data_IF_434144506602
#
_entry.id   IF_434144506602
#
_cell.length_a   1.000
_cell.length_b   1.000
_cell.length_c   1.000
_cell.angle_alpha   90.00
_cell.angle_beta   90.00
_cell.angle_gamma   90.00
#
_symmetry.space_group_name_H-M   'P 1'
#
loop_
_entity.id
_entity.type
_entity.pdbx_description
1 polymer ?
#
# COMPACT_ATOMS: atom_id res chain seq x y z
N UNK A 1 -30.48 3.70 -6.30
CA UNK A 1 -28.58 3.01 -6.96
C UNK A 1 -28.05 4.34 -6.35
N UNK A 2 -26.91 4.17 -5.15
CA UNK A 2 -25.80 4.96 -5.08
C UNK A 2 -24.75 5.36 -6.49
N UNK A 3 -24.55 6.94 -6.55
CA UNK A 3 -23.76 7.00 -7.89
C UNK A 3 -22.38 6.53 -7.35
N UNK A 4 -21.39 5.55 -8.67
CA UNK A 4 -20.54 5.16 -8.46
C UNK A 4 -19.77 6.33 -8.70
N UNK A 5 -18.15 6.15 -7.54
CA UNK A 5 -17.56 7.12 -7.62
C UNK A 5 -16.84 7.10 -8.19
N UNK A 6 -16.24 8.26 -9.28
CA UNK A 6 -15.46 8.02 -10.53
C UNK A 6 -14.04 9.02 -10.48
N UNK A 7 -12.95 9.03 -11.22
CA UNK A 7 -11.93 9.18 -11.23
C UNK A 7 -12.05 10.56 -10.60
N UNK A 8 -13.03 11.37 -11.76
CA UNK A 8 -13.12 12.45 -11.77
C UNK A 8 -13.69 13.57 -9.89
N UNK A 9 -14.56 12.57 -9.49
CA UNK A 9 -14.79 12.86 -7.88
C UNK A 9 -13.54 12.56 -6.99
N UNK A 10 -12.34 11.59 -7.37
CA UNK A 10 -11.79 11.50 -6.82
C UNK A 10 -10.27 12.84 -6.64
N UNK A 11 -10.45 13.03 -8.29
CA UNK A 11 -9.52 14.01 -8.54
C UNK A 11 -9.94 15.81 -7.79
N UNK A 12 -11.36 15.66 -7.83
CA UNK A 12 -11.61 16.88 -6.63
C UNK A 12 -11.36 16.86 -5.49
N UNK A 13 -12.17 15.90 -4.93
CA UNK A 13 -11.97 15.32 -3.40
C UNK A 13 -10.61 15.51 -2.92
N UNK A 14 -9.48 15.08 -4.01
CA UNK A 14 -7.81 15.28 -3.99
C UNK A 14 -7.27 16.81 -3.45
N UNK A 15 -7.90 17.59 -4.36
CA UNK A 15 -7.68 18.94 -4.79
C UNK A 15 -8.23 19.63 -2.98
N UNK A 16 -9.20 19.34 -2.70
CA UNK A 16 -9.85 19.55 -1.14
C UNK A 16 -9.23 19.28 -0.12
N UNK A 17 -8.66 17.92 -0.34
CA UNK A 17 -8.07 17.46 0.82
C UNK A 17 -6.49 17.93 1.11
N UNK A 18 -5.65 18.65 -0.23
CA UNK A 18 -4.59 19.32 -0.34
C UNK A 18 -4.97 20.65 -0.10
N UNK A 19 -6.02 21.20 -0.39
CA UNK A 19 -5.77 22.79 0.22
C UNK A 19 -6.43 23.05 1.34
N UNK A 20 -6.93 21.65 2.61
CA UNK A 20 -7.69 21.81 3.51
C UNK A 20 -8.63 22.68 3.95
N UNK A 21 -9.76 22.16 2.56
CA UNK A 21 -10.91 23.38 2.02
C UNK A 21 -12.15 22.34 3.00
N UNK A 22 -11.65 21.38 3.29
CA UNK A 22 -12.66 20.60 4.13
C UNK A 22 -13.02 21.45 5.98
N UNK A 23 -14.55 21.47 6.42
CA UNK A 23 -15.05 21.84 7.21
C UNK A 23 -14.43 22.03 8.76
N UNK A 24 -14.35 20.43 9.11
CA UNK A 24 -14.14 19.52 10.03
C UNK A 24 -13.74 18.79 9.76
N UNK A 25 -12.93 18.00 11.16
CA UNK A 25 -12.26 16.21 10.85
C UNK A 25 -13.06 14.73 10.20
N UNK A 26 -14.42 15.51 10.20
CA UNK A 26 -15.69 14.06 10.48
C UNK A 26 -15.65 14.62 8.77
N UNK A 27 -15.46 15.88 8.11
CA UNK A 27 -15.94 15.64 6.73
C UNK A 27 -14.62 15.15 5.86
N UNK A 28 -13.49 15.57 6.33
CA UNK A 28 -12.04 14.63 5.88
C UNK A 28 -12.02 13.62 6.65
N UNK A 29 -12.47 12.57 7.00
CA UNK A 29 -13.01 11.30 7.45
C UNK A 29 -13.81 10.69 6.85
N UNK A 30 -15.03 11.13 5.93
CA UNK A 30 -15.93 11.37 5.14
C UNK A 30 -15.18 11.08 3.80
N UNK A 31 -14.02 11.91 3.17
CA UNK A 31 -13.42 11.76 2.12
C UNK A 31 -12.60 10.56 2.10
N UNK A 32 -11.66 10.46 3.28
CA UNK A 32 -11.25 9.26 3.37
C UNK A 32 -11.58 8.27 3.34
N UNK A 33 -13.07 7.89 3.59
CA UNK A 33 -13.88 6.81 3.62
C UNK A 33 -14.22 6.44 2.13
N UNK A 34 -14.71 7.53 1.12
CA UNK A 34 -14.78 7.65 -0.19
C UNK A 34 -13.42 7.00 -1.07
N UNK A 35 -12.14 7.69 -0.36
CA UNK A 35 -11.06 7.09 -1.14
C UNK A 35 -10.92 5.61 -1.18
N UNK A 36 -10.93 5.34 0.04
CA UNK A 36 -10.50 4.28 0.31
C UNK A 36 -11.46 3.01 -0.03
N UNK A 37 -12.70 3.37 -0.39
CA UNK A 37 -13.56 2.53 -1.10
C UNK A 37 -14.15 2.81 -2.55
N UNK A 38 -12.81 3.83 -3.24
CA UNK A 38 -12.41 3.67 -4.50
C UNK A 38 -11.27 3.35 -4.84
N UNK A 39 -10.41 2.94 -3.94
CA UNK A 39 -9.39 2.06 -3.79
C UNK A 39 -10.00 0.91 -4.20
N UNK A 40 -10.62 0.58 -3.09
CA UNK A 40 -11.12 -1.08 -2.94
C UNK A 40 -11.48 -1.48 -4.26
N UNK A 41 -12.30 -0.89 -5.33
CA UNK A 41 -13.59 -0.79 -6.22
C UNK A 41 -12.46 -1.19 -7.51
N UNK A 42 -11.59 -0.36 -7.42
CA UNK A 42 -10.59 0.26 -8.92
C UNK A 42 -9.21 -0.82 -8.83
N UNK A 43 -8.60 -0.92 -7.58
CA UNK A 43 -7.44 -1.90 -7.54
C UNK A 43 -7.60 -3.26 -7.26
N UNK A 44 -8.38 -3.53 -6.26
CA UNK A 44 -8.32 -5.20 -5.15
C UNK A 44 -9.81 -6.07 -6.34
N UNK A 45 -10.88 -4.96 -6.47
CA UNK A 45 -12.19 -6.06 -7.02
C UNK A 45 -11.99 -5.68 -8.28
N UNK A 46 -11.53 -4.75 -8.93
CA UNK A 46 -11.55 -4.77 -10.53
C UNK A 46 -10.17 -5.37 -11.30
N UNK A 47 -10.06 -6.02 -12.23
CA UNK A 47 -8.88 -6.60 -12.60
C UNK A 47 -8.41 -5.46 -13.76
N UNK A 48 -9.15 -5.14 -14.28
CA UNK A 48 -8.70 -4.13 -15.75
C UNK A 48 -7.17 -3.68 -15.58
N UNK A 49 -7.21 -2.63 -14.45
CA UNK A 49 -6.03 -1.94 -14.35
C UNK A 49 -4.92 -2.97 -14.11
N UNK A 50 -5.08 -3.88 -13.25
CA UNK A 50 -4.20 -4.98 -13.15
C UNK A 50 -3.73 -6.25 -14.24
N UNK A 51 -4.68 -6.24 -15.15
CA UNK A 51 -4.35 -6.83 -16.21
C UNK A 51 -3.67 -5.88 -17.58
N UNK A 52 -3.76 -4.51 -17.77
CA UNK A 52 -3.25 -3.91 -18.63
C UNK A 52 -2.28 -3.19 -17.66
N UNK A 53 -1.27 -3.91 -16.80
CA UNK A 53 0.01 -3.49 -16.13
C UNK A 53 0.76 -4.75 -16.09
N UNK A 54 0.47 -5.75 -16.57
CA UNK A 54 0.66 -7.36 -16.57
C UNK A 54 1.27 -7.53 -18.28
N UNK A 55 0.19 -6.62 -19.21
CA UNK A 55 0.53 -6.41 -20.84
C UNK A 55 1.52 -5.19 -20.99
N UNK A 56 1.42 -4.65 -19.95
CA UNK A 56 3.03 -3.26 -20.25
C UNK A 56 4.17 -4.13 -19.64
N UNK A 57 4.36 -4.48 -18.32
CA UNK A 57 5.43 -5.40 -18.06
C UNK A 57 5.80 -6.53 -19.21
N UNK A 58 4.75 -7.03 -19.97
CA UNK A 58 5.38 -7.62 -20.77
C UNK A 58 6.33 -7.72 -22.05
N UNK A 59 5.48 -6.05 -22.48
CA UNK A 59 6.09 -5.24 -23.36
C UNK A 59 7.67 -5.00 -23.07
N UNK A 60 7.85 -4.81 -21.59
CA UNK A 60 9.60 -4.58 -21.57
C UNK A 60 10.21 -6.11 -20.80
N UNK A 61 9.76 -7.25 -21.63
CA UNK A 61 10.30 -8.47 -21.33
C UNK A 61 10.33 -9.16 -19.60
N UNK A 62 9.32 -8.91 -18.99
CA UNK A 62 8.77 -8.94 -18.08
C UNK A 62 7.84 -9.95 -17.66
N UNK A 63 7.77 -11.31 -18.20
CA UNK A 63 6.79 -11.74 -17.71
C UNK A 63 6.36 -12.79 -15.73
N UNK A 64 4.96 -12.15 -16.00
CA UNK A 64 4.86 -12.36 -14.22
C UNK A 64 3.85 -13.17 -13.92
N UNK A 65 3.72 -14.00 -15.12
CA UNK A 65 2.46 -15.02 -15.05
C UNK A 65 1.51 -15.08 -13.86
N UNK A 66 0.83 -13.71 -14.44
CA UNK A 66 -0.62 -13.57 -13.65
C UNK A 66 -1.77 -13.89 -14.54
N UNK A 67 -2.65 -14.75 -13.99
CA UNK A 67 -3.71 -15.53 -14.91
C UNK A 67 -4.85 -14.67 -14.90
N UNK A 68 -5.61 -13.95 -15.46
CA UNK A 68 -6.92 -13.41 -15.38
C UNK A 68 -8.34 -14.14 -15.95
N UNK A 69 -9.16 -14.62 -14.81
CA UNK A 69 -10.15 -15.07 -14.95
C UNK A 69 -11.11 -14.59 -16.41
N UNK A 70 -11.13 -13.65 -16.63
CA UNK A 70 -12.23 -13.16 -18.07
C UNK A 70 -11.22 -12.50 -18.77
N UNK A 71 -10.59 -12.16 -20.05
CA UNK A 71 -10.35 -11.03 -20.85
C UNK A 71 -11.37 -10.02 -20.32
N UNK A 72 -10.81 -8.95 -19.63
CA UNK A 72 -11.60 -7.58 -19.37
C UNK A 72 -11.78 -7.46 -21.19
N UNK A 73 -13.44 -6.63 -20.96
CA UNK A 73 -13.57 -5.90 -22.56
C UNK A 73 -13.23 -4.40 -22.38
N UNK A 74 -12.44 -3.96 -21.13
CA UNK A 74 -12.34 -2.77 -20.86
C UNK A 74 -10.59 -2.16 -21.36
N UNK A 75 -11.24 -1.50 -22.82
CA UNK A 75 -10.01 -1.00 -23.88
C UNK A 75 -9.52 0.27 -22.63
N UNK A 76 -8.21 0.15 -21.94
CA UNK A 76 -7.79 1.12 -21.18
C UNK A 76 -6.22 1.47 -21.60
N UNK A 77 -5.93 2.25 -22.19
CA UNK A 77 -4.64 3.19 -22.98
C UNK A 77 -3.74 2.94 -21.57
N UNK A 78 -2.53 3.10 -21.67
CA UNK A 78 -1.09 3.54 -21.02
C UNK A 78 -1.39 4.49 -20.39
N UNK A 79 -2.21 6.00 -20.50
CA UNK A 79 -2.45 6.68 -20.18
C UNK A 79 -3.66 6.98 -19.13
N UNK A 80 -4.55 6.22 -19.68
CA UNK A 80 -5.67 6.21 -18.56
C UNK A 80 -5.04 5.32 -17.17
N UNK A 81 -4.20 4.06 -17.74
CA UNK A 81 -3.70 3.70 -16.74
C UNK A 81 -2.53 5.05 -15.38
N UNK A 82 -2.03 5.30 -16.29
CA UNK A 82 -1.36 6.56 -15.67
C UNK A 82 -1.92 7.51 -14.51
N UNK A 83 -3.06 7.89 -15.33
CA UNK A 83 -3.95 9.25 -14.54
C UNK A 83 -4.58 8.03 -13.64
N UNK A 84 -5.58 7.15 -13.50
CA UNK A 84 -5.99 6.31 -12.57
C UNK A 84 -4.67 5.87 -11.02
N UNK A 85 -3.68 5.38 -11.96
CA UNK A 85 -2.34 5.71 -10.80
C UNK A 85 -2.27 6.92 -9.78
N UNK A 86 -1.94 7.67 -10.63
CA UNK A 86 -1.55 8.95 -10.32
C UNK A 86 -2.61 9.49 -9.56
N UNK A 87 -3.77 9.72 -9.43
CA UNK A 87 -4.35 10.56 -9.31
C UNK A 87 -4.89 9.72 -7.81
N UNK A 88 -4.71 8.27 -7.72
CA UNK A 88 -5.23 7.74 -6.47
C UNK A 88 -3.90 7.80 -5.48
N UNK A 89 -2.82 7.19 -5.97
CA UNK A 89 -1.90 7.53 -5.07
C UNK A 89 -1.53 9.00 -4.32
N UNK A 90 -2.18 9.98 -5.09
CA UNK A 90 -2.17 11.78 -4.88
C UNK A 90 -3.40 11.84 -3.80
N UNK A 91 -4.21 10.86 -3.84
CA UNK A 91 -5.28 11.28 -2.77
C UNK A 91 -5.05 10.24 -1.68
N UNK A 92 -4.45 8.72 -2.02
CA UNK A 92 -3.97 8.07 -0.50
C UNK A 92 -3.27 9.20 0.16
N UNK A 93 -1.81 9.21 -0.46
CA UNK A 93 -1.46 10.66 0.27
C UNK A 93 -1.46 11.97 0.96
N UNK A 94 -2.75 12.13 0.31
CA UNK A 94 -3.46 13.38 1.23
C UNK A 94 -4.22 13.06 2.29
N UNK A 95 -4.76 11.43 2.10
CA UNK A 95 -5.41 10.52 3.10
C UNK A 95 -4.48 10.71 4.45
N UNK A 96 -3.03 10.38 4.51
CA UNK A 96 -2.41 9.96 5.15
C UNK A 96 -1.88 11.17 5.78
N UNK A 97 -1.43 12.29 5.50
CA UNK A 97 -0.38 13.21 5.69
C UNK A 97 -1.18 14.71 5.63
N UNK A 98 -2.56 14.57 4.96
CA UNK A 98 -3.17 16.38 5.56
C UNK A 98 -3.46 16.74 6.94
N UNK A 99 -3.29 15.54 7.73
CA UNK A 99 -3.74 15.82 9.38
C UNK A 99 -3.01 14.99 9.95
N UNK A 100 -2.35 15.38 10.99
CA UNK A 100 -1.13 14.95 12.06
C UNK A 100 -1.72 13.82 12.78
N UNK A 101 -3.12 13.61 12.89
CA UNK A 101 -3.93 12.42 13.96
C UNK A 101 -3.85 11.32 13.12
N UNK A 102 -3.24 11.24 11.65
CA UNK A 102 -4.13 10.30 11.02
C UNK A 102 -2.98 9.83 11.05
N UNK A 103 -2.63 7.93 11.50
CA UNK A 103 -1.84 7.16 11.46
C UNK A 103 -0.75 7.44 12.41
N UNK A 104 -1.01 8.39 13.39
CA UNK A 104 -0.40 9.10 14.34
C UNK A 104 -0.09 7.84 15.85
N UNK A 105 0.56 6.71 15.07
CA UNK A 105 0.86 5.93 16.55
C UNK A 105 2.45 5.78 16.67
N UNK A 106 3.18 5.68 17.47
CA UNK A 106 4.30 5.75 18.35
C UNK A 106 4.96 4.33 17.50
N UNK A 107 4.09 3.53 17.78
CA UNK A 107 4.86 2.17 17.06
C UNK A 107 5.12 2.16 15.94
N UNK A 108 4.03 2.80 14.86
CA UNK A 108 4.32 3.11 13.63
C UNK A 108 4.83 4.06 12.88
N UNK A 109 5.49 4.92 13.63
CA UNK A 109 5.93 6.45 13.36
C UNK A 109 7.55 6.20 12.50
N UNK A 110 8.04 5.36 12.26
CA UNK A 110 9.28 4.91 11.19
C UNK A 110 8.46 4.04 10.36
N UNK A 111 7.08 3.67 10.10
CA UNK A 111 6.84 3.20 8.86
C UNK A 111 6.05 4.61 7.87
N UNK A 112 5.46 5.93 8.90
CA UNK A 112 4.81 6.47 8.55
C UNK A 112 5.95 7.52 7.75
N UNK A 113 7.33 7.42 8.59
CA UNK A 113 8.38 8.50 7.88
C UNK A 113 8.72 7.61 6.67
N UNK A 114 9.25 6.49 6.13
CA UNK A 114 9.58 5.59 5.10
C UNK A 114 8.51 5.79 4.10
N UNK A 115 7.28 6.00 4.42
CA UNK A 115 6.24 6.42 3.25
C UNK A 115 6.64 7.45 2.64
N UNK A 116 6.18 8.81 3.58
CA UNK A 116 6.69 9.84 3.11
C UNK A 116 8.11 10.13 2.89
N UNK A 117 9.17 9.58 2.95
CA UNK A 117 10.66 9.57 2.48
C UNK A 117 10.32 9.25 1.49
N UNK A 118 10.42 7.96 0.64
CA UNK A 118 9.61 7.72 -0.28
C UNK A 118 8.73 8.53 -1.49
N UNK A 119 7.73 8.66 -0.89
CA UNK A 119 6.91 9.48 -1.59
C UNK A 119 7.48 10.79 -2.18
N UNK A 120 8.19 11.42 -1.10
CA UNK A 120 9.63 12.90 -1.49
C UNK A 120 10.29 12.22 -2.41
N UNK A 121 10.83 11.38 -2.57
CA UNK A 121 11.87 10.57 -3.85
C UNK A 121 11.71 9.90 -4.61
N UNK A 122 9.95 10.23 -4.82
CA UNK A 122 9.32 9.62 -5.91
C UNK A 122 9.17 11.15 -6.81
N UNK A 123 8.97 12.48 -5.86
CA UNK A 123 8.82 13.51 -6.73
C UNK A 123 10.01 14.00 -6.98
N UNK A 124 11.02 13.82 -6.44
CA UNK A 124 12.38 14.39 -6.69
C UNK A 124 12.55 13.68 -8.32
N UNK A 125 12.61 12.12 -8.20
CA UNK A 125 13.38 11.47 -9.26
C UNK A 125 12.28 11.68 -10.82
N UNK A 126 13.08 11.74 -11.89
CA UNK A 126 12.02 11.22 -12.95
C UNK A 126 11.79 9.94 -13.35
N UNK A 127 13.07 8.88 -12.89
CA UNK A 127 12.95 7.72 -12.84
C UNK A 127 12.14 6.85 -12.16
N UNK A 128 11.41 7.27 -11.29
CA UNK A 128 9.83 7.12 -10.14
C UNK A 128 8.60 7.25 -10.88
N UNK A 129 8.97 8.33 -11.94
CA UNK A 129 7.43 9.39 -12.42
C UNK A 129 7.29 8.65 -13.70
N UNK A 130 8.29 8.92 -14.92
CA UNK A 130 8.54 8.35 -16.14
C UNK A 130 7.91 6.95 -16.45
N UNK A 131 6.89 6.64 -17.13
CA UNK A 131 6.58 5.36 -17.18
C UNK A 131 7.15 5.25 -19.25
N UNK A 132 7.48 5.69 -19.62
CA UNK A 132 7.58 5.90 -21.09
C UNK A 132 8.69 5.64 -21.16
N UNK A 133 10.21 5.61 -20.43
CA UNK A 133 11.54 5.50 -20.42
C UNK A 133 11.82 4.14 -20.00
N UNK A 134 12.22 3.16 -21.06
CA UNK A 134 12.81 2.01 -20.73
C UNK A 134 14.13 1.91 -20.86
N UNK A 135 14.34 1.62 -19.15
CA UNK A 135 15.90 1.83 -18.72
C UNK A 135 16.73 0.32 -18.33
N UNK A 136 18.09 0.21 -19.19
CA UNK A 136 18.97 -1.13 -19.21
C UNK A 136 18.96 -0.76 -17.71
N UNK A 137 19.84 -2.54 -17.37
CA UNK A 137 20.15 -3.06 -16.31
C UNK A 137 21.54 -1.91 -15.83
N UNK A 138 22.47 -1.49 -16.23
CA UNK A 138 23.50 -1.09 -16.23
C UNK A 138 23.35 0.99 -16.10
N UNK A 139 21.96 1.04 -16.11
CA UNK A 139 21.77 2.67 -15.42
C UNK A 139 21.63 3.16 -14.50
N UNK A 140 21.82 4.01 -13.68
CA UNK A 140 21.28 4.69 -12.68
C UNK A 140 19.88 4.38 -12.08
N UNK A 141 19.08 4.88 -13.44
CA UNK A 141 17.29 5.30 -13.47
C UNK A 141 16.63 3.78 -12.78
N UNK A 142 17.47 2.29 -13.57
CA UNK A 142 16.97 0.82 -13.30
C UNK A 142 17.42 0.43 -12.14
N UNK A 143 18.51 1.01 -11.36
CA UNK A 143 18.72 0.47 -10.26
C UNK A 143 17.90 1.44 -8.95
N UNK A 144 17.73 2.45 -9.48
CA UNK A 144 17.06 3.62 -8.39
C UNK A 144 15.83 3.04 -8.40
N UNK A 145 14.79 2.16 -9.71
CA UNK A 145 13.69 2.19 -9.44
C UNK A 145 13.60 0.60 -8.23
N UNK A 146 14.44 -0.36 -8.92
CA UNK A 146 14.64 -1.49 -8.30
C UNK A 146 14.95 -1.12 -6.68
N UNK A 147 15.69 -0.25 -5.72
CA UNK A 147 16.03 0.15 -4.67
C UNK A 147 14.76 0.49 -3.77
N UNK A 148 14.04 1.17 -4.80
CA UNK A 148 12.86 2.14 -4.40
C UNK A 148 12.07 1.20 -4.04
N UNK A 149 11.62 0.20 -5.14
CA UNK A 149 10.45 -1.10 -4.86
C UNK A 149 10.41 -1.90 -3.69
N UNK A 150 12.52 -2.39 -3.90
CA UNK A 150 12.63 -3.40 -2.55
C UNK A 150 12.57 -2.94 -1.23
N UNK A 151 13.06 -1.50 -0.92
CA UNK A 151 12.89 -0.79 -0.08
C UNK A 151 11.52 -0.42 0.59
N UNK A 152 10.44 -0.23 -0.38
CA UNK A 152 9.25 0.07 -0.10
C UNK A 152 8.37 -0.81 0.32
N UNK A 153 8.78 -2.14 -0.23
CA UNK A 153 8.35 -3.58 0.25
C UNK A 153 8.41 -4.32 1.69
N UNK A 154 9.38 -3.60 1.75
CA UNK A 154 9.94 -3.54 3.12
C UNK A 154 9.50 -3.56 4.51
N UNK A 155 8.36 -2.56 4.41
CA UNK A 155 6.96 -2.24 5.06
C UNK A 155 6.56 -3.12 5.73
N UNK A 156 6.08 -4.30 4.60
CA UNK A 156 5.36 -5.37 5.10
C UNK A 156 5.72 -6.33 6.15
N UNK A 157 6.97 -6.48 5.52
CA UNK A 157 8.40 -6.99 7.12
C UNK A 157 8.59 -6.57 8.26
N UNK A 158 8.59 -5.37 8.10
CA UNK A 158 8.54 -4.28 9.33
C UNK A 158 7.23 -4.39 10.21
N UNK A 159 6.21 -4.23 9.78
CA UNK A 159 4.56 -4.29 10.15
C UNK A 159 4.67 -5.54 10.71
N UNK A 160 5.12 -6.63 10.52
CA UNK A 160 4.68 -8.18 10.63
C UNK A 160 5.72 -8.11 12.32
N UNK A 161 6.66 -7.84 11.62
CA UNK A 161 7.95 -7.35 13.03
C UNK A 161 7.47 -6.79 14.46
N UNK A 162 6.80 -6.00 13.84
CA UNK A 162 6.61 -4.97 15.12
C UNK A 162 5.21 -5.58 15.89
N UNK A 163 3.57 -5.94 14.67
CA UNK A 163 2.75 -6.73 15.57
C UNK A 163 3.69 -8.04 16.45
N UNK A 164 4.34 -8.48 15.54
CA UNK A 164 5.07 -10.06 16.30
C UNK A 164 5.60 -9.91 17.86
N UNK A 165 6.68 -8.66 17.69
CA UNK A 165 7.27 -7.83 18.84
C UNK A 165 6.54 -7.63 19.92
N UNK A 166 5.24 -6.74 19.29
CA UNK A 166 4.51 -6.58 20.44
C UNK A 166 3.80 -7.52 20.97
N UNK A 167 2.92 -8.54 20.71
CA UNK A 167 2.62 -9.69 21.14
C UNK A 167 3.43 -10.58 21.86
N UNK A 168 5.07 -11.04 21.36
CA UNK A 168 5.80 -11.16 22.47
C UNK A 168 6.30 -10.84 23.89
N UNK A 169 6.29 -9.42 23.73
CA UNK A 169 6.62 -8.40 24.51
C UNK A 169 5.39 -8.39 26.21
N UNK A 170 3.93 -7.81 25.26
CA UNK A 170 3.20 -7.55 26.02
C UNK A 170 2.02 -8.80 26.26
N UNK A 171 1.82 -10.22 25.35
CA UNK A 171 0.57 -11.38 25.93
C UNK A 171 1.69 -12.48 25.91
N UNK A 172 2.74 -12.64 25.50
CA UNK A 172 3.75 -14.23 26.08
C UNK A 172 4.49 -13.07 26.65
N UNK A 173 5.17 -12.14 26.99
CA UNK A 173 6.17 -11.92 28.29
C UNK A 173 7.23 -12.73 27.71
N UNK A 174 7.77 -13.33 26.67
CA UNK A 174 9.17 -13.54 26.10
C UNK A 174 9.71 -12.85 25.25
N UNK A 175 10.83 -12.98 24.77
CA UNK A 175 11.41 -12.46 23.83
C UNK A 175 11.30 -12.96 22.33
N UNK A 176 11.11 -11.99 20.96
CA UNK A 176 11.22 -12.99 20.18
C UNK A 176 12.70 -12.94 19.77
N UNK A 177 12.21 -14.26 19.01
CA UNK A 177 13.12 -15.03 18.20
C UNK A 177 13.27 -14.59 17.16
N UNK A 178 14.73 -14.42 17.09
CA UNK A 178 15.72 -13.96 15.89
C UNK A 178 15.21 -14.66 14.76
N UNK A 179 15.23 -15.77 14.73
CA UNK A 179 15.24 -17.07 13.83
C UNK A 179 13.48 -17.28 12.80
N UNK A 180 12.71 -16.29 13.83
CA UNK A 180 11.35 -16.75 13.04
C UNK A 180 10.76 -15.83 11.89
N UNK A 181 10.67 -16.73 10.71
CA UNK A 181 10.09 -16.45 9.48
C UNK A 181 9.08 -15.72 9.46
N UNK A 182 8.43 -14.37 9.22
CA UNK A 182 7.22 -13.88 9.21
C UNK A 182 7.14 -13.72 7.94
N UNK A 183 5.75 -13.44 7.53
CA UNK A 183 5.31 -13.69 6.92
C UNK A 183 4.09 -12.58 6.94
N UNK A 184 3.93 -10.97 6.48
CA UNK A 184 2.45 -10.30 6.45
C UNK A 184 1.46 -10.66 6.89
N UNK A 185 0.95 -11.33 5.17
CA UNK A 185 -0.33 -12.44 5.47
C UNK A 185 -0.88 -13.59 6.07
N UNK A 186 0.19 -14.01 6.63
CA UNK A 186 -0.33 -15.18 7.38
C UNK A 186 0.10 -14.86 8.80
N UNK A 187 0.58 -13.85 9.66
CA UNK A 187 1.32 -13.65 11.12
C UNK A 187 0.68 -12.74 11.34
N UNK A 188 0.98 -11.07 10.35
CA UNK A 188 0.01 -9.83 11.04
C UNK A 188 -0.85 -9.69 11.54
N UNK A 189 -2.16 -10.33 11.36
CA UNK A 189 -3.13 -9.70 11.83
C UNK A 189 -3.62 -10.72 12.80
N UNK A 190 -3.14 -12.03 13.02
CA UNK A 190 -3.29 -12.67 14.44
C UNK A 190 -2.50 -11.82 15.26
N UNK A 191 -0.70 -11.54 14.89
CA UNK A 191 -0.38 -10.89 16.25
C UNK A 191 -0.59 -9.47 16.29
N UNK A 192 -1.31 -9.17 15.84
CA UNK A 192 -2.00 -7.39 15.68
C UNK A 192 -3.44 -6.94 16.68
N UNK A 193 -3.69 -8.47 16.47
CA UNK A 193 -5.50 -8.42 16.49
C UNK A 193 -5.79 -7.89 18.32
N UNK A 194 -4.67 -7.58 19.00
CA UNK A 194 -5.41 -7.34 20.60
C UNK A 194 -5.31 -5.47 20.50
N UNK A 195 -4.68 -5.19 19.80
CA UNK A 195 -4.45 -3.56 19.53
C UNK A 195 -5.85 -2.79 18.84
N UNK A 196 -6.64 -4.07 17.95
CA UNK A 196 -8.14 -3.59 17.86
C UNK A 196 -8.81 -2.85 18.63
N UNK A 197 -9.56 -1.86 18.43
CA UNK A 197 -10.86 -1.04 19.25
C UNK A 197 -11.33 -2.13 19.19
N UNK A 198 -11.93 -2.62 19.18
CA UNK A 198 -13.26 -4.17 19.14
C UNK A 198 -12.99 -5.51 18.31
N UNK A 199 -13.68 -6.26 19.19
CA UNK A 199 -14.06 -7.35 17.63
C UNK A 199 -14.46 -7.43 16.35
N UNK A 200 -15.53 -5.89 16.49
CA UNK A 200 -15.97 -5.77 14.75
C UNK A 200 -14.93 -5.08 13.75
N UNK A 201 -14.45 -4.23 14.76
CA UNK A 201 -13.12 -3.68 14.19
C UNK A 201 -12.22 -4.50 14.00
N UNK A 202 -11.78 -5.49 14.54
CA UNK A 202 -10.53 -6.59 14.09
C UNK A 202 -11.38 -7.01 12.58
N UNK A 203 -12.44 -7.77 12.96
CA UNK A 203 -13.50 -8.30 11.34
C UNK A 203 -13.33 -7.33 10.52
N UNK A 204 -13.34 -6.19 10.48
CA UNK A 204 -13.10 -5.05 9.81
C UNK A 204 -12.33 -5.24 9.09
N UNK A 205 -11.10 -4.97 9.88
CA UNK A 205 -9.61 -4.81 9.25
C UNK A 205 -9.25 -6.33 8.66
N UNK A 206 -9.57 -7.55 9.43
CA UNK A 206 -9.29 -8.38 8.76
C UNK A 206 -9.69 -8.89 6.56
N UNK A 207 -11.17 -8.24 6.83
CA UNK A 207 -11.98 -7.98 5.74
C UNK A 207 -10.97 -7.34 4.62
N UNK A 208 -10.53 -5.92 5.26
CA UNK A 208 -9.73 -5.16 4.20
C UNK A 208 -8.40 -5.93 3.79
N UNK A 209 -7.49 -6.45 4.54
CA UNK A 209 -6.89 -7.22 4.41
C UNK A 209 -6.47 -8.28 3.80
N UNK A 210 -7.56 -9.39 3.95
CA UNK A 210 -7.90 -10.14 2.57
C UNK A 210 -8.38 -9.88 1.62
N UNK A 211 -9.23 -8.45 1.46
CA UNK A 211 -9.73 -8.07 -0.16
C UNK A 211 -8.34 -7.96 -0.66
N UNK A 212 -6.92 -7.30 -0.19
CA UNK A 212 -5.72 -6.97 -0.43
C UNK A 212 -5.04 -8.59 -1.09
N UNK A 213 -4.95 -8.95 0.01
CA UNK A 213 -4.46 -10.35 -0.35
C UNK A 213 -5.12 -11.11 -1.47
N UNK A 214 -5.70 -11.30 -1.55
CA UNK A 214 -6.85 -12.17 -2.49
C UNK A 214 -6.71 -11.25 -3.94
N UNK A 215 -6.19 -10.30 -4.00
CA UNK A 215 -6.41 -9.66 -5.13
C UNK A 215 -5.21 -10.20 -6.44
N UNK A 216 -5.71 -9.62 -7.39
CA UNK A 216 -4.86 -9.61 -8.49
C UNK A 216 -3.29 -8.62 -8.48
N UNK A 217 -3.81 -7.57 -7.36
CA UNK A 217 -2.95 -6.33 -7.59
C UNK A 217 -1.88 -6.82 -6.65
N UNK A 218 -2.15 -7.42 -5.21
CA UNK A 218 -0.83 -8.04 -4.98
C UNK A 218 -0.64 -9.30 -5.42
N UNK A 219 -1.32 -10.16 -6.31
CA UNK A 219 -0.40 -11.22 -7.17
C UNK A 219 0.69 -10.50 -7.90
N UNK A 220 0.00 -9.45 -8.88
CA UNK A 220 1.22 -8.80 -9.31
C UNK A 220 2.48 -8.31 -8.61
N UNK A 221 2.25 -7.56 -7.43
CA UNK A 221 3.23 -6.50 -7.08
C UNK A 221 4.26 -7.95 -6.61
N UNK A 222 3.36 -9.18 -5.63
CA UNK A 222 4.52 -10.40 -5.36
C UNK A 222 5.02 -11.13 -6.47
N UNK A 223 4.47 -11.34 -7.56
CA UNK A 223 5.11 -12.27 -8.85
C UNK A 223 6.47 -10.87 -8.71
N UNK A 224 6.54 -9.62 -9.06
CA UNK A 224 7.69 -8.83 -9.81
C UNK A 224 8.31 -8.79 -8.77
N UNK A 225 8.04 -8.52 -6.85
CA UNK A 225 8.84 -8.66 -6.55
C UNK A 225 9.94 -9.56 -6.24
N UNK A 226 9.56 -11.30 -6.44
CA UNK A 226 10.19 -12.37 -6.64
C UNK A 226 10.95 -12.44 -7.83
N UNK A 227 10.41 -12.01 -8.87
CA UNK A 227 11.46 -11.88 -10.16
C UNK A 227 12.54 -11.07 -10.01
N UNK A 228 12.31 -9.91 -9.36
CA UNK A 228 13.58 -8.60 -9.41
C UNK A 228 14.59 -9.74 -8.12
N UNK A 229 14.55 -10.58 -6.83
CA UNK A 229 15.25 -11.39 -6.41
C UNK A 229 15.59 -11.90 -6.77
N UNK A 230 15.32 -12.81 -8.11
CA UNK A 230 15.51 -14.14 -8.21
C UNK A 230 15.76 -14.48 -10.10
N UNK A 231 14.95 -13.57 -10.52
CA UNK A 231 15.65 -13.66 -11.66
C UNK A 231 16.97 -12.42 -12.34
N UNK A 232 17.37 -13.08 -13.34
CA UNK A 232 18.65 -12.66 -14.14
C UNK A 232 17.66 -11.53 -15.42
N UNK A 233 17.87 -10.40 -14.73
CA UNK A 233 17.59 -9.08 -15.99
C UNK A 233 18.21 -9.29 -17.03
N UNK A 234 17.82 -9.54 -18.31
CA UNK A 234 19.00 -9.54 -19.69
C UNK A 234 19.03 -7.92 -19.72
N UNK A 235 20.82 -7.86 -19.87
CA UNK A 235 20.91 -6.96 -20.62
C UNK A 235 20.89 -6.07 -21.80
N UNK A 236 20.12 -7.32 -22.83
CA UNK A 236 19.61 -6.55 -24.49
C UNK A 236 18.32 -5.59 -24.15
N UNK A 237 17.24 -5.46 -23.02
CA UNK A 237 16.34 -5.21 -22.60
C UNK A 237 16.11 -4.11 -21.75
N UNK A 238 15.25 -3.23 -21.69
CA UNK A 238 15.11 -1.76 -20.82
C UNK A 238 13.83 -2.71 -19.90
N UNK A 239 13.87 -1.73 -19.02
CA UNK A 239 12.34 -2.40 -17.74
C UNK A 239 12.19 -1.04 -17.35
N UNK A 240 11.28 -0.92 -17.17
CA UNK A 240 10.49 0.36 -16.26
C UNK A 240 9.02 -0.43 -15.20
N UNK A 241 9.49 0.12 -14.18
CA UNK A 241 8.15 -0.66 -12.76
C UNK A 241 7.55 0.64 -12.46
N UNK A 242 7.82 1.79 -12.51
CA UNK A 242 7.51 3.23 -12.32
C UNK A 242 5.62 2.88 -11.87
N UNK A 243 4.89 2.20 -12.13
CA UNK A 243 3.74 2.20 -12.52
C UNK A 243 3.59 0.85 -11.03
N UNK A 244 4.04 -0.06 -10.72
CA UNK A 244 4.75 -1.31 -9.57
C UNK A 244 5.03 -0.33 -8.54
N UNK A 245 5.60 0.20 -8.62
CA UNK A 245 5.99 1.66 -7.29
C UNK A 245 5.23 2.18 -6.85
N UNK A 246 4.45 2.92 -7.93
CA UNK A 246 3.54 3.65 -7.42
C UNK A 246 1.62 3.02 -6.75
N UNK A 247 1.52 1.40 -7.23
CA UNK A 247 0.41 0.59 -6.77
C UNK A 247 1.58 0.40 -5.56
N UNK A 248 2.12 -0.03 -5.34
CA UNK A 248 2.91 -1.14 -4.38
C UNK A 248 2.32 0.53 -3.24
N UNK A 249 2.65 2.04 -3.43
CA UNK A 249 2.33 2.69 -2.43
C UNK A 249 1.02 2.67 -2.30
N UNK A 250 -0.13 2.70 -3.21
CA UNK A 250 -1.67 2.67 -2.96
C UNK A 250 -2.08 1.24 -2.39
N UNK A 251 -1.49 0.07 -2.35
CA UNK A 251 -1.86 -0.92 -0.92
C UNK A 251 -1.03 -0.62 -0.12
N UNK A 252 0.12 -0.16 0.41
CA UNK A 252 0.60 0.62 1.34
C UNK A 252 -0.40 1.46 2.28
N UNK A 253 -0.87 2.36 1.53
CA UNK A 253 -1.87 3.55 2.14
C UNK A 253 -2.87 3.05 2.08
N UNK A 254 -3.53 1.79 0.92
CA UNK A 254 -4.99 1.20 2.01
C UNK A 254 -4.97 0.74 3.58
N UNK A 255 -3.63 0.11 3.26
CA UNK A 255 -3.56 -0.93 4.67
C UNK A 255 -3.10 0.28 5.82
N UNK A 256 -2.51 1.37 5.91
CA UNK A 256 -1.67 2.11 6.88
C UNK A 256 -3.36 2.97 7.51
N UNK A 257 -4.49 3.32 6.07
CA UNK A 257 -5.58 3.42 6.44
C UNK A 257 -6.67 2.76 7.31
N UNK A 258 -6.50 1.82 6.85
CA UNK A 258 -7.46 0.30 7.37
C UNK A 258 -6.51 0.76 9.39
N UNK A 259 -5.54 0.36 9.42
CA UNK A 259 -4.79 0.19 10.69
C UNK A 259 -5.16 1.39 11.66
N UNK A 260 -4.88 2.81 10.68
CA UNK A 260 -5.64 4.06 11.41
C UNK A 260 -7.13 4.34 11.76
N UNK A 261 -7.87 3.49 11.20
CA UNK A 261 -9.58 3.30 11.60
C UNK A 261 -9.71 2.17 12.52
N UNK A 262 -9.24 0.98 12.46
CA UNK A 262 -9.53 0.13 13.20
C UNK A 262 -8.62 -0.68 14.21
N UNK A 263 -7.42 -0.01 14.41
CA UNK A 263 -6.97 -0.17 15.77
C UNK A 263 -6.94 0.94 16.82
N UNK A 264 -6.70 0.48 18.51
CA UNK A 264 -6.64 1.62 19.19
C UNK A 264 -5.87 3.08 18.84
N UNK A 265 -6.47 4.25 19.00
CA UNK A 265 -5.41 5.53 18.98
C UNK A 265 -4.10 5.20 20.03
N UNK A 266 -3.33 6.38 19.52
CA UNK A 266 -2.16 6.69 20.57
C UNK A 266 -2.33 6.19 21.92
N UNK A 267 -3.24 6.56 22.51
CA UNK A 267 -4.33 7.31 24.32
C UNK A 267 -4.64 5.99 24.66
N UNK A 268 -5.57 4.96 23.93
CA UNK A 268 -5.75 3.38 24.14
C UNK A 268 -4.99 2.89 23.93
N UNK A 269 -3.86 2.72 22.94
CA UNK A 269 -2.48 1.92 22.92
C UNK A 269 -1.92 1.40 24.47
N UNK A 270 -1.78 3.34 24.45
CA UNK A 270 -0.81 3.58 25.96
C UNK A 270 -1.28 2.51 27.29
N UNK A 271 -3.14 3.28 27.62
CA UNK A 271 -3.51 2.42 28.29
C UNK A 271 -4.00 0.80 28.47
N UNK A 272 -3.92 0.35 27.01
CA UNK A 272 -3.67 -1.13 26.92
C UNK A 272 -2.42 -1.89 27.68
N UNK A 273 -1.44 -0.82 27.03
CA UNK A 273 -0.20 -1.31 27.07
C UNK A 273 -0.01 -1.65 28.71
N UNK A 274 -0.05 -0.37 29.62
CA UNK A 274 0.25 -0.35 31.24
C UNK A 274 -1.10 -1.95 31.60
N UNK A 275 -2.24 -1.89 31.41
CA UNK A 275 -2.93 -2.66 31.68
C UNK A 275 -1.71 -3.74 31.89
N UNK A 276 -1.55 -4.36 30.23
CA UNK A 276 -0.61 -5.60 30.02
C UNK A 276 0.74 -5.75 30.34
N UNK A 277 1.26 -4.64 31.25
CA UNK A 277 2.79 -4.69 31.87
C UNK A 277 2.27 -5.23 33.66
N UNK A 278 1.10 -4.81 33.99
CA UNK A 278 0.82 -5.37 35.27
C UNK A 278 0.21 -6.22 35.78
N UNK A 279 -0.25 -6.92 34.69
CA UNK A 279 -0.75 -8.55 34.17
C UNK A 279 0.70 -9.44 34.06
#
# INVERSE_FOLDING_TARGET
>A
MANKTTLKDIAKIGKILEKKEYTNISEFRAYSDIIQSYIDETFFRNEAIIQKLVEYCEKSSRHLDVTFKHENQIDLSVEDIANYIKYSKKVVEYAIFSEESVFNHTIFVEIKNIIKYFLQKSYKLESLRNYETLYKINTPEFHQQNETFKYIYTIFDKLTYIANHLKCKYLEKVKQSPETSLKFFNDFLKDISFLSKSPEDFKSLTSVIDLITYSRAWHYIRRLRNMLEHDFADPNFGYNISFSINLLFIIIGRITLALDRYLKNEEGMSVLFDKLREN
#
